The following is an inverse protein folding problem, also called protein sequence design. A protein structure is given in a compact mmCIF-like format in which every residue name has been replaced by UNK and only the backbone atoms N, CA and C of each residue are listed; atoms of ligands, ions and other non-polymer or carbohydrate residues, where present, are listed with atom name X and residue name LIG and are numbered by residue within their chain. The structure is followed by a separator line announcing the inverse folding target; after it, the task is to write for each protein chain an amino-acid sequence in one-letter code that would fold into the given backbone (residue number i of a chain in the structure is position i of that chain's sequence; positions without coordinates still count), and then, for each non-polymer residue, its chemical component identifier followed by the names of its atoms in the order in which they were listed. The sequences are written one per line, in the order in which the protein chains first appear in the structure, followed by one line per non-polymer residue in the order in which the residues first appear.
data_IF_384161792674
#
_entry.id   IF_384161792674
#
_cell.length_a   1.000
_cell.length_b   1.000
_cell.length_c   1.000
_cell.angle_alpha   90.00
_cell.angle_beta   90.00
_cell.angle_gamma   90.00
#
_symmetry.space_group_name_H-M   'P 1'
#
loop_
_entity.id
_entity.type
_entity.pdbx_description
1 polymer ?
#
# COMPACT_ATOMS: atom_id res chain seq x y z
N UNK A 1 18.73 -3.88 3.67
CA UNK A 1 19.99 -4.57 2.89
C UNK A 1 19.06 -4.38 1.35
N UNK A 2 20.17 -4.26 0.42
CA UNK A 2 19.54 -3.73 -0.67
C UNK A 2 19.85 -5.10 -1.96
N UNK A 3 18.76 -5.45 -2.22
CA UNK A 3 18.87 -6.16 -3.47
C UNK A 3 18.48 -6.10 -5.39
N UNK A 4 19.25 -6.69 -6.00
CA UNK A 4 18.98 -6.20 -7.41
C UNK A 4 18.39 -6.94 -8.55
N UNK A 5 17.41 -6.55 -9.23
CA UNK A 5 17.04 -6.82 -10.19
C UNK A 5 17.38 -6.39 -11.93
N UNK A 6 16.99 -7.86 -12.55
CA UNK A 6 17.39 -7.05 -13.87
C UNK A 6 16.25 -5.88 -14.71
N UNK A 7 16.18 -5.10 -15.28
CA UNK A 7 15.29 -4.34 -15.23
C UNK A 7 15.08 -3.79 -16.95
N UNK A 8 13.86 -3.85 -16.95
CA UNK A 8 13.09 -3.30 -18.12
C UNK A 8 12.07 -2.21 -18.39
N UNK A 9 11.71 -1.37 -19.12
CA UNK A 9 10.74 -0.69 -18.91
C UNK A 9 10.67 -0.08 -20.63
N UNK A 10 9.10 0.53 -20.78
CA UNK A 10 8.22 0.36 -21.47
C UNK A 10 7.50 1.46 -21.48
N UNK A 11 7.44 2.67 -22.61
CA UNK A 11 8.50 3.19 -23.98
C UNK A 11 9.95 3.46 -22.39
N UNK A 12 10.98 2.62 -23.18
CA UNK A 12 12.33 3.26 -22.56
C UNK A 12 12.46 4.14 -22.39
N UNK A 13 11.79 5.22 -23.21
CA UNK A 13 12.39 6.92 -22.73
C UNK A 13 11.88 7.55 -22.02
N UNK A 14 11.02 6.87 -21.13
CA UNK A 14 10.18 7.19 -19.53
C UNK A 14 10.89 6.01 -18.64
N UNK A 15 11.76 5.96 -18.25
CA UNK A 15 12.49 5.05 -17.60
C UNK A 15 13.15 5.71 -16.25
N UNK A 16 12.43 5.56 -15.31
CA UNK A 16 12.72 6.52 -14.01
C UNK A 16 14.41 6.31 -13.30
N UNK A 17 14.55 4.79 -14.26
CA UNK A 17 16.15 4.58 -13.39
C UNK A 17 17.60 4.66 -14.31
N UNK A 18 18.67 4.81 -14.11
CA UNK A 18 19.70 5.00 -15.20
C UNK A 18 20.25 3.20 -15.16
N UNK A 19 20.55 2.29 -16.60
CA UNK A 19 21.32 1.12 -16.17
C UNK A 19 20.13 -0.17 -16.27
N UNK A 20 20.72 -1.32 -16.26
CA UNK A 20 19.57 -2.38 -16.51
C UNK A 20 19.39 -2.97 -15.67
N UNK A 21 19.72 -2.14 -14.39
CA UNK A 21 18.99 -2.95 -13.41
C UNK A 21 18.67 -1.99 -12.21
N UNK A 22 17.48 -2.51 -11.15
CA UNK A 22 16.79 -1.69 -9.97
C UNK A 22 17.43 -2.44 -9.09
N UNK A 23 17.67 -1.89 -7.65
CA UNK A 23 17.94 -1.88 -6.72
C UNK A 23 16.50 -1.43 -5.44
N UNK A 24 16.28 -2.80 -4.77
CA UNK A 24 15.13 -2.63 -3.75
C UNK A 24 15.92 -3.11 -2.35
N UNK A 25 15.44 -2.05 -1.03
CA UNK A 25 15.95 -2.72 0.30
C UNK A 25 14.66 -3.95 0.34
N UNK A 26 15.07 -4.76 1.08
CA UNK A 26 14.46 -5.92 1.49
C UNK A 26 13.35 -5.36 2.63
N UNK A 27 14.05 -4.67 3.51
CA UNK A 27 13.09 -3.18 4.44
C UNK A 27 11.63 -3.00 3.78
N UNK A 28 12.09 -1.95 2.67
CA UNK A 28 11.48 -1.68 2.83
C UNK A 28 10.55 -2.63 1.72
N UNK A 29 10.49 -3.78 0.90
CA UNK A 29 9.55 -4.79 0.04
C UNK A 29 8.36 -5.63 1.64
N UNK A 30 9.68 -6.07 2.28
CA UNK A 30 8.56 -6.25 3.87
C UNK A 30 7.16 -5.35 4.10
N UNK A 31 7.96 -3.60 4.16
CA UNK A 31 6.93 -2.51 4.82
C UNK A 31 5.98 -2.67 3.70
N UNK A 32 6.17 -2.85 2.44
CA UNK A 32 5.01 -2.94 1.66
C UNK A 32 4.06 -3.87 1.48
N UNK A 33 4.50 -5.21 1.76
CA UNK A 33 4.08 -6.13 2.10
C UNK A 33 3.41 -6.49 3.43
N UNK A 34 3.44 -5.84 4.39
CA UNK A 34 2.88 -5.46 5.66
C UNK A 34 1.42 -4.66 5.17
N UNK A 35 2.07 -3.40 4.64
CA UNK A 35 0.59 -2.79 3.98
C UNK A 35 -0.40 -3.39 3.36
N UNK A 36 0.57 -4.29 2.38
CA UNK A 36 -0.53 -4.99 1.03
C UNK A 36 -1.27 -6.05 1.75
N UNK A 37 -0.73 -6.55 3.00
CA UNK A 37 -1.59 -7.43 3.44
C UNK A 37 -2.78 -7.11 4.22
N UNK A 38 -2.45 -5.77 4.85
CA UNK A 38 -3.42 -5.46 5.50
C UNK A 38 -4.27 -4.34 4.68
N UNK A 39 -4.23 -4.09 3.48
CA UNK A 39 -5.74 -3.58 3.07
C UNK A 39 -6.39 -4.28 2.15
N UNK A 40 -5.74 -6.06 2.40
CA UNK A 40 -6.53 -7.15 1.56
C UNK A 40 -6.87 -7.69 2.29
N UNK A 41 -8.60 -7.73 2.19
CA UNK A 41 -9.31 -8.95 2.56
C UNK A 41 -8.34 -10.15 2.43
N UNK A 42 -8.64 -11.24 3.69
CA UNK A 42 -8.23 -12.55 3.51
C UNK A 42 -6.87 -12.97 3.48
N UNK A 43 -5.88 -11.95 3.50
CA UNK A 43 -4.42 -12.41 3.94
C UNK A 43 -3.97 -12.08 5.13
N UNK A 44 -4.81 -13.31 6.35
CA UNK A 44 -4.01 -13.23 7.26
C UNK A 44 -2.51 -13.78 6.97
N UNK A 45 -1.66 -13.43 6.47
CA UNK A 45 -0.13 -14.12 6.38
C UNK A 45 0.57 -13.62 7.93
N UNK A 46 0.95 -14.56 8.39
CA UNK A 46 1.47 -14.30 9.47
C UNK A 46 2.63 -14.73 9.58
N UNK A 47 3.67 -14.03 8.03
CA UNK A 47 5.10 -14.10 7.96
C UNK A 47 6.02 -12.93 7.78
N UNK A 48 5.92 -11.66 8.94
CA UNK A 48 6.67 -11.07 8.97
C UNK A 48 8.24 -11.09 9.15
N UNK A 49 8.68 -10.38 8.00
CA UNK A 49 9.68 -10.41 7.52
C UNK A 49 10.65 -11.66 7.56
N UNK A 50 9.61 -12.01 6.48
CA UNK A 50 9.96 -13.57 6.35
C UNK A 50 11.28 -13.53 5.06
N UNK A 51 11.20 -12.99 4.38
CA UNK A 51 12.04 -12.66 2.89
C UNK A 51 13.48 -13.17 3.11
N UNK A 52 14.29 -12.16 4.28
CA UNK A 52 15.53 -12.55 4.16
C UNK A 52 15.62 -14.17 5.07
N UNK A 53 14.75 -14.57 5.56
CA UNK A 53 15.02 -16.43 5.81
C UNK A 53 14.35 -17.31 4.30
N UNK A 54 14.36 -16.20 3.37
CA UNK A 54 13.85 -17.24 1.77
C UNK A 54 14.80 -16.76 0.79
N UNK A 55 15.54 -16.05 1.21
CA UNK A 55 16.61 -15.35 0.24
C UNK A 55 17.74 -16.23 0.27
N UNK A 56 18.50 -16.03 -0.61
CA UNK A 56 19.72 -16.43 -0.88
C UNK A 56 20.75 -15.22 0.49
N UNK A 57 21.46 -16.27 1.07
CA UNK A 57 22.45 -15.17 1.92
C UNK A 57 23.44 -14.57 1.37
N UNK A 58 22.66 -13.21 0.74
CA UNK A 58 24.30 -12.91 -0.08
C UNK A 58 24.58 -11.67 0.33
N UNK A 59 25.63 -10.72 0.12
CA UNK A 59 25.83 -9.08 0.42
C UNK A 59 25.18 -8.49 -0.21
N UNK A 60 25.14 -6.92 0.16
CA UNK A 60 23.87 -6.03 -0.42
C UNK A 60 24.54 -5.66 -1.87
N UNK A 61 23.34 -5.22 -2.50
CA UNK A 61 23.94 -5.23 -4.46
C UNK A 61 23.68 -6.14 -5.16
N UNK A 62 23.49 -7.56 -4.35
CA UNK A 62 23.45 -8.96 -5.34
C UNK A 62 21.44 -9.29 -5.98
N UNK A 63 21.44 -9.73 -7.04
CA UNK A 63 20.54 -10.61 -7.48
C UNK A 63 19.39 -10.96 -6.33
N UNK A 64 18.28 -10.58 -6.21
CA UNK A 64 17.21 -10.73 -5.26
C UNK A 64 16.79 -12.43 -5.61
N UNK A 65 17.46 -13.46 -5.25
CA UNK A 65 17.45 -14.99 -5.61
C UNK A 65 16.49 -16.05 -4.42
N UNK A 66 15.77 -16.50 -4.84
CA UNK A 66 15.27 -17.02 -3.62
C UNK A 66 16.22 -18.92 -3.59
N UNK A 67 16.05 -19.15 -2.06
CA UNK A 67 16.80 -20.38 -1.61
C UNK A 67 16.30 -21.46 -2.53
N UNK A 68 14.68 -21.92 -2.39
CA UNK A 68 14.39 -22.56 -2.74
C UNK A 68 13.05 -22.35 -3.70
N UNK A 69 11.96 -22.50 -4.46
CA UNK A 69 11.15 -22.07 -5.19
C UNK A 69 10.06 -21.86 -4.42
N UNK A 70 9.26 -20.99 -5.00
CA UNK A 70 8.09 -20.80 -4.14
C UNK A 70 7.01 -21.74 -4.18
N UNK A 71 6.81 -22.74 -3.06
CA UNK A 71 6.46 -23.78 -3.11
C UNK A 71 6.48 -25.19 -3.88
N UNK A 72 6.08 -26.54 -3.95
CA UNK A 72 6.31 -27.19 -4.92
C UNK A 72 5.23 -27.60 -5.93
N UNK A 73 3.42 -27.46 -5.50
CA UNK A 73 2.65 -27.01 -5.67
C UNK A 73 2.05 -26.12 -6.81
N UNK A 74 1.33 -26.46 -8.07
CA UNK A 74 1.08 -25.49 -8.88
C UNK A 74 0.75 -24.03 -8.00
N UNK A 75 -0.63 -24.43 -7.64
CA UNK A 75 -1.38 -23.63 -6.80
C UNK A 75 -1.04 -22.61 -5.66
N UNK A 76 0.01 -23.44 -5.00
CA UNK A 76 1.32 -22.51 -3.98
C UNK A 76 1.98 -21.65 -4.31
N UNK A 77 2.66 -21.89 -5.97
CA UNK A 77 3.50 -21.13 -6.51
C UNK A 77 2.71 -20.33 -7.14
N UNK A 78 1.19 -20.10 -7.57
CA UNK A 78 0.70 -18.90 -7.99
C UNK A 78 -0.09 -18.18 -6.78
N UNK A 79 -0.13 -18.43 -6.20
CA UNK A 79 -0.96 -17.67 -4.93
C UNK A 79 0.79 -17.12 -4.41
N UNK A 80 1.65 -17.79 -4.35
CA UNK A 80 3.05 -16.94 -3.51
C UNK A 80 3.48 -15.79 -4.62
N UNK A 81 3.49 -16.30 -5.36
CA UNK A 81 3.90 -15.24 -6.80
C UNK A 81 3.54 -14.41 -6.99
N UNK A 82 1.87 -14.26 -6.56
CA UNK A 82 1.29 -12.91 -6.82
C UNK A 82 1.14 -12.24 -5.70
N UNK A 83 1.76 -13.10 -4.76
CA UNK A 83 1.67 -11.96 -3.41
C UNK A 83 2.56 -11.41 -3.09
N UNK A 84 4.24 -12.23 -3.54
CA UNK A 84 5.25 -11.57 -3.72
C UNK A 84 5.39 -10.42 -4.73
N UNK A 85 4.46 -10.73 -6.11
CA UNK A 85 4.79 -9.97 -6.98
C UNK A 85 4.09 -8.04 -6.65
N UNK A 86 2.98 -8.67 -5.81
CA UNK A 86 2.15 -6.77 -5.56
C UNK A 86 3.51 -6.37 -3.90
N UNK A 87 4.18 -7.01 -3.26
CA UNK A 87 4.66 -6.00 -2.51
C UNK A 87 6.05 -5.83 -3.06
N UNK A 88 6.64 -6.08 -3.56
CA UNK A 88 8.06 -6.24 -5.44
C UNK A 88 7.30 -4.28 -5.75
N UNK A 89 6.40 -5.08 -6.24
CA UNK A 89 6.03 -4.28 -7.26
C UNK A 89 5.27 -3.06 -6.47
N UNK A 90 4.58 -2.74 -5.08
CA UNK A 90 4.40 -1.92 -4.41
C UNK A 90 5.72 -0.75 -4.14
N UNK A 91 6.50 -1.39 -3.88
CA UNK A 91 7.73 -1.06 -3.03
C UNK A 91 8.68 -0.41 -4.56
N UNK A 92 8.68 -1.00 -5.80
CA UNK A 92 9.05 -0.18 -6.57
C UNK A 92 8.35 0.93 -6.75
N UNK A 93 6.81 0.77 -6.99
CA UNK A 93 6.20 2.11 -7.10
C UNK A 93 6.41 2.92 -6.02
N UNK A 94 6.72 2.35 -5.17
CA UNK A 94 6.89 3.89 -3.39
C UNK A 94 8.25 4.70 -3.95
N UNK A 95 9.29 3.69 -4.78
CA UNK A 95 10.46 4.04 -4.52
C UNK A 95 10.85 5.01 -5.78
N UNK A 96 10.39 4.67 -7.01
CA UNK A 96 10.53 4.92 -8.19
C UNK A 96 9.74 5.78 -8.75
N UNK A 97 8.31 5.67 -8.41
CA UNK A 97 7.34 6.69 -9.09
C UNK A 97 6.80 7.66 -7.39
N UNK A 98 7.24 7.57 -6.62
CA UNK A 98 7.20 8.54 -5.55
C UNK A 98 5.72 8.14 -5.08
N UNK A 99 4.87 7.04 -5.68
CA UNK A 99 3.52 6.67 -5.11
C UNK A 99 3.15 6.54 -3.51
N UNK A 100 2.73 6.70 -2.68
CA UNK A 100 2.10 6.59 -1.13
C UNK A 100 1.32 5.89 -1.01
N UNK A 101 0.08 6.84 -1.73
CA UNK A 101 -1.37 6.75 -0.86
C UNK A 101 -1.84 5.60 -1.89
N UNK A 102 -2.13 4.51 -1.51
CA UNK A 102 -2.56 3.05 -2.14
C UNK A 102 -3.96 2.72 -1.91
N UNK A 103 -5.36 2.69 -3.14
CA UNK A 103 -6.72 2.29 -2.82
C UNK A 103 -6.70 0.84 -3.43
N UNK A 104 -6.48 -0.08 -2.88
CA UNK A 104 -7.23 -1.57 -3.25
C UNK A 104 -8.65 -1.35 -4.07
N UNK A 105 -8.53 -1.91 -5.18
CA UNK A 105 -10.00 -1.92 -6.09
C UNK A 105 -10.70 -3.30 -5.91
N UNK A 106 -11.97 -3.08 -4.85
CA UNK A 106 -12.57 -4.38 -4.29
C UNK A 106 -13.56 -4.63 -6.13
N UNK A 107 -14.66 -5.65 -5.73
CA UNK A 107 -15.45 -6.27 -7.21
C UNK A 107 -16.34 -5.05 -7.56
N UNK A 108 -16.70 -3.79 -6.93
CA UNK A 108 -17.74 -3.21 -7.45
C UNK A 108 -16.89 -1.75 -8.07
N UNK A 109 -18.24 -1.06 -8.59
CA UNK A 109 -17.60 0.23 -8.83
C UNK A 109 -17.23 1.06 -7.68
N UNK A 110 -16.09 2.07 -7.48
CA UNK A 110 -15.67 2.42 -6.30
C UNK A 110 -15.80 4.14 -6.98
N UNK A 111 -16.88 4.94 -6.09
CA UNK A 111 -16.69 6.06 -5.42
C UNK A 111 -15.79 6.93 -5.05
N UNK A 112 -15.16 8.22 -5.23
CA UNK A 112 -14.02 8.79 -4.82
C UNK A 112 -14.87 10.02 -4.37
N UNK A 113 -15.70 10.82 -5.13
CA UNK A 113 -16.37 11.52 -4.75
C UNK A 113 -17.94 11.24 -5.31
N UNK A 114 -18.91 11.12 -4.81
CA UNK A 114 -20.54 10.83 -4.92
C UNK A 114 -21.00 12.41 -5.29
N UNK A 115 -20.77 13.46 -4.67
CA UNK A 115 -21.33 15.04 -5.06
C UNK A 115 -20.88 15.21 -6.49
N UNK A 116 -19.51 15.19 -6.89
CA UNK A 116 -18.97 15.20 -8.10
C UNK A 116 -18.22 14.72 -9.39
N UNK A 117 -19.44 13.43 -8.52
CA UNK A 117 -19.59 12.27 -9.37
C UNK A 117 -17.88 11.36 -10.08
N UNK A 118 -16.93 11.81 -9.15
CA UNK A 118 -15.67 11.04 -9.60
C UNK A 118 -15.67 9.60 -9.33
N UNK A 119 -15.46 8.92 -10.03
CA UNK A 119 -15.54 7.29 -10.09
C UNK A 119 -14.46 6.54 -10.52
N UNK A 120 -14.19 5.47 -10.33
CA UNK A 120 -13.60 4.24 -11.13
C UNK A 120 -14.91 3.42 -11.38
N UNK A 121 -14.89 3.22 -13.11
CA UNK A 121 -15.43 2.88 -13.62
C UNK A 121 -14.88 1.71 -14.31
N UNK A 122 -15.50 0.31 -14.13
CA UNK A 122 -15.01 -0.72 -14.31
C UNK A 122 -15.44 -1.03 -15.92
N UNK A 123 -14.76 -1.18 -17.07
CA UNK A 123 -14.93 -1.10 -18.64
C UNK A 123 -14.89 -2.37 -19.01
N UNK A 124 -14.62 -3.55 -18.34
CA UNK A 124 -14.70 -5.11 -18.88
C UNK A 124 -14.73 -6.00 -17.75
N UNK A 125 -15.33 -7.61 -17.81
CA UNK A 125 -15.56 -8.54 -17.23
C UNK A 125 -14.14 -8.29 -16.68
N UNK A 126 -14.28 -9.63 -15.97
CA UNK A 126 -12.57 -9.89 -15.16
C UNK A 126 -11.96 -9.47 -13.80
N UNK A 127 -11.31 -9.74 -13.09
CA UNK A 127 -10.38 -8.99 -11.74
C UNK A 127 -10.28 -7.41 -12.23
N UNK A 128 -10.14 -6.61 -11.33
CA UNK A 128 -9.81 -5.44 -11.36
C UNK A 128 -8.24 -5.35 -11.17
N UNK A 129 -7.88 -4.03 -11.67
CA UNK A 129 -5.60 -4.27 -11.14
C UNK A 129 -5.56 -3.97 -9.61
N UNK A 130 -5.39 -4.44 -8.98
CA UNK A 130 -4.58 -4.23 -7.99
C UNK A 130 -4.53 -3.23 -7.11
N UNK A 131 -4.64 -1.95 -8.06
CA UNK A 131 -4.36 0.07 -7.08
C UNK A 131 -4.93 0.57 -7.83
N UNK A 132 -5.15 1.91 -7.54
CA UNK A 132 -5.00 3.53 -7.81
C UNK A 132 -4.62 3.61 -6.64
N UNK A 133 -3.72 4.51 -7.17
CA UNK A 133 -2.74 5.25 -6.38
C UNK A 133 -2.38 7.02 -6.74
N UNK A 134 -1.59 7.34 -5.68
CA UNK A 134 -0.95 8.57 -5.85
C UNK A 134 0.11 9.33 -5.34
N UNK A 135 1.24 10.22 -5.65
CA UNK A 135 1.77 10.59 -4.79
C UNK A 135 1.36 11.53 -3.09
N UNK A 136 2.06 11.32 -3.07
CA UNK A 136 2.38 12.63 -1.12
C UNK A 136 1.56 13.44 -1.11
N UNK A 137 2.11 13.90 -2.81
CA UNK A 137 1.73 15.38 -2.69
C UNK A 137 0.41 16.04 -3.60
N UNK A 138 -0.39 14.75 -3.54
CA UNK A 138 -1.56 14.53 -3.90
C UNK A 138 -1.70 15.12 -5.53
N UNK A 139 -0.69 13.87 -6.13
CA UNK A 139 -0.73 14.43 -7.61
C UNK A 139 -0.80 13.05 -8.61
N UNK A 140 -0.11 12.77 -9.29
CA UNK A 140 0.17 11.74 -10.46
C UNK A 140 -0.89 10.46 -9.90
N UNK A 141 -1.71 10.97 -10.27
CA UNK A 141 -3.11 9.97 -10.35
C UNK A 141 -2.65 8.13 -10.75
N UNK A 142 -2.72 7.26 -10.67
CA UNK A 142 -2.11 6.29 -11.34
C UNK A 142 -2.85 4.76 -11.06
N UNK A 143 -3.47 3.79 -12.05
CA UNK A 143 -3.55 2.51 -11.94
C UNK A 143 -2.50 1.92 -12.24
N UNK A 144 -2.85 0.83 -11.37
CA UNK A 144 -1.25 -0.28 -11.11
C UNK A 144 -1.87 -1.36 -11.65
N UNK A 145 -0.76 -2.27 -11.84
CA UNK A 145 -1.43 -3.71 -11.22
C UNK A 145 0.08 -4.45 -11.72
N UNK A 146 0.40 -5.78 -10.98
CA UNK A 146 1.41 -6.59 -10.64
C UNK A 146 1.11 -8.03 -11.18
N UNK A 147 1.83 -8.33 -11.44
CA UNK A 147 2.19 -10.39 -11.92
C UNK A 147 3.33 -10.58 -11.23
N UNK A 148 3.58 -11.73 -10.22
CA UNK A 148 4.56 -12.32 -10.37
C UNK A 148 4.95 -13.73 -11.23
N UNK A 149 5.58 -13.86 -11.57
CA UNK A 149 5.76 -15.15 -12.26
C UNK A 149 7.43 -16.04 -12.21
N UNK A 150 7.07 -16.88 -12.55
CA UNK A 150 8.48 -18.32 -12.96
C UNK A 150 8.64 -18.39 -14.29
N UNK A 151 8.06 -18.08 -15.19
CA UNK A 151 8.24 -18.43 -16.75
C UNK A 151 9.81 -18.50 -17.00
N UNK A 152 10.09 -19.73 -17.66
CA UNK A 152 11.56 -19.75 -17.97
C UNK A 152 11.77 -18.94 -19.36
N UNK A 153 11.18 -18.56 -19.65
CA UNK A 153 11.22 -17.38 -21.43
C UNK A 153 10.66 -16.17 -20.83
N UNK A 154 10.58 -15.38 -19.56
CA UNK A 154 10.88 -14.20 -19.25
C UNK A 154 9.90 -13.22 -18.61
N UNK A 155 9.62 -12.65 -18.29
CA UNK A 155 8.48 -11.90 -17.58
C UNK A 155 7.16 -11.16 -18.55
N UNK A 156 7.81 -11.78 -19.82
CA UNK A 156 6.91 -10.42 -20.84
C UNK A 156 5.86 -11.63 -21.24
N UNK A 157 4.89 -12.35 -20.74
CA UNK A 157 3.51 -13.02 -21.07
C UNK A 157 3.01 -12.45 -19.43
N UNK A 158 3.70 -12.41 -18.72
CA UNK A 158 2.64 -11.00 -17.07
C UNK A 158 2.78 -9.94 -17.55
N UNK A 159 3.78 -9.86 -17.93
CA UNK A 159 3.43 -7.96 -18.20
C UNK A 159 2.32 -7.83 -19.14
N UNK A 160 2.06 -8.61 -19.97
CA UNK A 160 0.89 -8.75 -21.21
C UNK A 160 -0.55 -8.63 -20.42
N UNK A 161 -0.39 -9.64 -19.40
CA UNK A 161 -1.31 -9.87 -18.75
C UNK A 161 -1.94 -9.01 -17.52
N UNK A 162 -0.86 -8.30 -17.12
CA UNK A 162 -1.02 -7.11 -16.23
C UNK A 162 -1.04 -5.86 -16.82
N UNK A 163 -1.22 -5.99 -18.04
CA UNK A 163 -1.45 -4.57 -19.12
C UNK A 163 -2.51 -4.45 -19.27
N UNK A 164 -3.26 -5.60 -19.75
CA UNK A 164 -4.34 -5.83 -20.47
C UNK A 164 -5.59 -5.65 -18.88
N UNK A 165 -5.15 -6.46 -17.78
CA UNK A 165 -6.09 -5.95 -16.47
C UNK A 165 -5.68 -4.64 -16.21
N UNK A 166 -4.80 -3.93 -15.78
CA UNK A 166 -4.88 -2.62 -15.63
C UNK A 166 -5.76 -1.83 -16.63
N UNK A 167 -6.26 -2.15 -17.71
CA UNK A 167 -6.87 -1.21 -18.91
C UNK A 167 -8.48 -1.85 -18.78
N UNK A 168 -8.72 -2.33 -17.56
CA UNK A 168 -10.30 -2.90 -17.67
C UNK A 168 -10.70 -1.84 -16.48
N UNK A 169 -10.43 -0.65 -16.26
CA UNK A 169 -10.82 0.55 -15.67
C UNK A 169 -10.79 1.59 -16.17
N UNK A 170 -11.55 2.60 -16.13
CA UNK A 170 -11.56 3.91 -16.18
C UNK A 170 -11.65 4.83 -14.95
N UNK A 171 -10.96 5.73 -14.75
CA UNK A 171 -11.11 6.76 -13.56
C UNK A 171 -12.09 7.91 -14.44
N UNK A 172 -13.15 8.29 -13.75
CA UNK A 172 -14.75 9.40 -15.03
C UNK A 172 -14.64 10.03 -13.58
N UNK A 173 -14.36 11.72 -14.64
CA UNK A 173 -15.55 13.01 -13.42
C UNK A 173 -16.78 13.18 -13.86
N UNK A 174 -18.05 13.35 -13.65
CA UNK A 174 -19.12 13.68 -14.15
C UNK A 174 -19.07 13.02 -15.44
N UNK A 175 -18.66 11.37 -15.76
CA UNK A 175 -18.74 10.58 -17.00
C UNK A 175 -17.85 11.15 -17.92
N UNK A 176 -16.90 11.77 -17.89
CA UNK A 176 -15.23 12.16 -18.51
C UNK A 176 -14.43 11.33 -18.32
N UNK A 177 -13.66 10.64 -19.20
CA UNK A 177 -12.46 9.70 -18.70
C UNK A 177 -11.47 11.08 -18.20
N UNK A 178 -10.85 10.67 -17.34
CA UNK A 178 -9.77 11.88 -17.13
C UNK A 178 -8.46 10.98 -17.31
N UNK A 179 -7.39 11.80 -17.49
CA UNK A 179 -6.20 11.64 -17.87
C UNK A 179 -5.67 10.77 -16.70
N UNK A 180 -5.28 9.04 -16.23
CA UNK A 180 -4.18 8.98 -16.27
C UNK A 180 -3.14 7.92 -16.27
N UNK A 181 -1.76 7.63 -15.31
CA UNK A 181 -0.64 6.90 -15.69
C UNK A 181 -1.61 5.51 -15.33
N UNK A 182 -1.12 4.73 -16.49
CA UNK A 182 -1.24 3.18 -16.19
C UNK A 182 0.04 2.32 -16.16
N UNK A 183 0.27 1.96 -15.26
CA UNK A 183 1.76 0.90 -14.43
C UNK A 183 0.96 -0.52 -14.64
N UNK A 184 1.67 -1.26 -15.65
CA UNK A 184 1.90 -2.85 -15.20
C UNK A 184 3.44 -2.69 -15.06
N UNK A 185 3.29 -4.16 -13.71
CA UNK A 185 4.49 -4.46 -13.44
C UNK A 185 4.94 -6.11 -13.35
N UNK A 186 5.35 -6.42 -13.91
CA UNK A 186 5.75 -8.53 -14.01
C UNK A 186 7.43 -8.62 -13.27
N UNK A 187 7.18 -8.99 -12.41
CA UNK A 187 8.34 -9.60 -11.41
C UNK A 187 8.49 -10.89 -11.97
N UNK A 188 9.57 -11.70 -12.23
CA UNK A 188 10.31 -12.89 -12.47
C UNK A 188 11.02 -12.70 -11.18
N UNK A 189 11.27 -14.26 -11.09
CA UNK A 189 11.52 -14.93 -9.83
C UNK A 189 12.79 -15.46 -10.07
N UNK A 190 14.06 -14.97 -9.38
CA UNK A 190 15.03 -15.89 -9.56
C UNK A 190 15.38 -16.93 -8.31
N UNK A 191 15.71 -18.14 -8.70
CA UNK A 191 16.05 -19.20 -7.93
C UNK A 191 17.06 -20.25 -7.74
N UNK A 192 17.95 -19.95 -6.82
CA UNK A 192 18.91 -20.99 -6.25
C UNK A 192 19.28 -22.19 -7.03
N UNK A 193 17.99 -22.62 -6.45
CA UNK A 193 18.45 -24.00 -6.76
C UNK A 193 16.69 -24.55 -8.03
N UNK A 194 17.03 -25.27 -8.84
CA UNK A 194 16.16 -25.47 -9.96
C UNK A 194 15.14 -24.53 -10.12
N UNK A 195 15.37 -23.72 -11.17
CA UNK A 195 14.57 -22.68 -11.86
C UNK A 195 15.08 -21.71 -13.02
N UNK A 196 14.83 -20.55 -13.53
CA UNK A 196 15.68 -19.26 -13.61
C UNK A 196 16.65 -19.05 -12.47
N UNK A 197 17.55 -18.43 -13.00
CA UNK A 197 18.83 -17.90 -11.98
C UNK A 197 18.94 -16.47 -11.93
N UNK A 198 18.33 -15.78 -12.83
CA UNK A 198 17.81 -14.41 -12.18
C UNK A 198 17.05 -13.51 -12.27
N UNK A 199 16.63 -12.63 -11.56
CA UNK A 199 15.38 -11.96 -11.04
C UNK A 199 15.22 -10.56 -12.08
N UNK A 200 13.80 -10.40 -11.98
CA UNK A 200 13.19 -9.70 -13.22
C UNK A 200 12.51 -8.74 -12.87
N UNK A 201 12.47 -7.13 -13.06
CA UNK A 201 11.21 -6.97 -13.05
C UNK A 201 11.05 -5.75 -14.26
N UNK A 202 10.13 -5.94 -14.73
CA UNK A 202 9.48 -5.41 -16.24
C UNK A 202 8.55 -4.37 -16.08
N UNK A 203 8.81 -3.18 -16.34
CA UNK A 203 7.76 -2.06 -16.22
C UNK A 203 6.70 -1.65 -17.67
N UNK A 204 5.61 -1.60 -18.33
CA UNK A 204 5.33 -1.34 -19.05
C UNK A 204 4.28 -0.14 -18.32
N UNK A 205 4.42 1.37 -18.39
CA UNK A 205 4.01 2.81 -18.02
C UNK A 205 3.65 3.94 -19.48
N UNK A 206 2.34 3.26 -20.31
CA UNK A 206 2.27 4.80 -20.72
C UNK A 206 1.14 5.32 -19.92
N UNK A 207 1.06 7.01 -20.66
CA UNK A 207 0.20 7.64 -20.08
C UNK A 207 -1.26 6.79 -21.02
N UNK A 208 -2.56 6.94 -20.27
CA UNK A 208 -3.61 6.93 -20.87
C UNK A 208 -4.25 8.30 -20.67
N UNK A 209 -4.52 8.45 -22.33
CA UNK A 209 -5.17 9.74 -22.42
C UNK A 209 -6.51 10.14 -22.01
N UNK A 210 -6.85 11.46 -21.23
CA UNK A 210 -8.67 11.56 -21.07
C UNK A 210 -8.60 13.04 -20.98
N UNK A 211 -9.14 13.90 -20.57
CA UNK A 211 -9.36 15.20 -20.12
C UNK A 211 -9.11 15.30 -19.07
N UNK A 212 -7.66 16.44 -19.09
CA UNK A 212 -7.52 16.81 -17.41
C UNK A 212 -8.14 16.98 -16.61
N UNK A 213 -8.14 16.18 -15.34
CA UNK A 213 -8.23 16.94 -14.06
C UNK A 213 -8.81 18.48 -13.80
N UNK A 214 -10.26 18.58 -13.61
CA UNK A 214 -10.44 19.99 -13.12
C UNK A 214 -9.95 20.35 -11.55
N UNK A 215 -9.47 21.61 -11.85
CA UNK A 215 -9.43 21.80 -10.22
C UNK A 215 -10.28 21.67 -9.40
N UNK A 216 -11.46 21.90 -9.38
CA UNK A 216 -12.69 21.60 -8.96
C UNK A 216 -12.99 20.22 -8.24
N UNK A 217 -12.46 18.94 -9.31
CA UNK A 217 -12.17 17.65 -8.98
C UNK A 217 -11.36 17.18 -8.43
N UNK A 218 -10.13 18.04 -8.67
CA UNK A 218 -9.04 17.21 -8.10
C UNK A 218 -8.66 17.34 -6.49
N UNK A 219 -8.77 17.92 -5.53
CA UNK A 219 -9.07 17.61 -4.14
C UNK A 219 -9.88 16.44 -3.41
N UNK A 220 -11.35 16.55 -4.30
CA UNK A 220 -12.17 15.70 -4.37
C UNK A 220 -11.76 14.36 -4.51
N UNK A 221 -11.12 13.97 -5.52
CA UNK A 221 -10.48 12.71 -5.50
C UNK A 221 -9.29 12.52 -5.20
N UNK A 222 -8.27 13.17 -4.87
CA UNK A 222 -7.44 12.90 -4.11
C UNK A 222 -7.75 12.65 -2.25
N UNK A 223 -8.47 13.66 -2.02
CA UNK A 223 -8.86 13.06 -0.22
C UNK A 223 -9.89 12.12 -0.34
N UNK A 224 -10.96 11.71 -1.52
CA UNK A 224 -11.31 9.97 -1.72
C UNK A 224 -10.43 8.78 -1.99
N UNK A 225 -9.26 8.88 -2.75
CA UNK A 225 -8.42 8.02 -2.61
C UNK A 225 -7.83 7.63 -1.01
N UNK A 226 -7.52 9.24 -0.52
CA UNK A 226 -6.58 9.05 0.64
C UNK A 226 -7.82 8.64 1.93
N UNK A 227 -9.05 8.63 2.33
CA UNK A 227 -9.89 7.83 2.63
C UNK A 227 -10.18 6.29 2.49
N UNK A 228 -10.30 6.05 1.16
CA UNK A 228 -9.77 4.64 1.03
C UNK A 228 -8.81 4.03 1.19
N UNK A 229 -7.66 4.80 1.06
CA UNK A 229 -6.63 4.19 1.89
C UNK A 229 -6.37 4.01 3.03
N UNK A 230 -6.87 5.03 3.66
CA UNK A 230 -7.00 5.07 5.07
C UNK A 230 -7.78 3.97 5.62
N UNK A 231 -9.14 3.54 5.28
CA UNK A 231 -9.99 2.92 5.69
C UNK A 231 -9.43 1.60 5.69
N UNK A 232 -9.15 1.45 4.41
CA UNK A 232 -8.34 -0.20 3.90
C UNK A 232 -7.22 -0.92 4.92
N UNK A 233 -6.56 0.28 5.56
CA UNK A 233 -5.57 -0.12 5.87
C UNK A 233 -6.02 -0.24 7.77
N UNK A 234 -6.81 0.59 8.25
CA UNK A 234 -6.95 1.03 9.65
C UNK A 234 -7.88 -0.42 10.25
N UNK A 235 -9.06 -1.15 9.00
CA UNK A 235 -9.87 -1.69 9.12
C UNK A 235 -9.61 -3.01 10.19
N UNK A 236 -8.62 -3.85 9.19
CA UNK A 236 -8.00 -4.93 9.99
C UNK A 236 -7.27 -5.05 11.38
N UNK A 237 -7.23 -3.66 11.36
CA UNK A 237 -6.25 -3.42 12.95
C UNK A 237 -7.36 -3.11 14.23
N UNK A 238 -8.57 -3.36 14.06
CA UNK A 238 -10.40 -3.04 15.15
C UNK A 238 -10.75 -1.96 14.83
N UNK A 239 -10.34 -0.94 13.99
CA UNK A 239 -11.08 0.62 13.22
C UNK A 239 -12.17 0.48 12.22
N UNK A 240 -12.86 -0.94 12.30
CA UNK A 240 -13.93 -1.15 11.15
C UNK A 240 -15.15 -0.55 11.42
N UNK A 241 -15.41 -0.01 12.14
CA UNK A 241 -16.84 1.26 12.09
C UNK A 241 -16.46 2.45 11.30
N UNK A 242 -14.95 2.93 11.96
CA UNK A 242 -14.56 4.06 11.06
C UNK A 242 -14.10 4.46 9.68
N UNK A 243 -13.33 2.91 9.37
CA UNK A 243 -13.16 2.41 7.69
C UNK A 243 -14.49 2.77 7.09
N UNK A 244 -16.20 2.18 7.72
CA UNK A 244 -16.88 1.88 6.99
C UNK A 244 -17.58 3.13 6.88
N UNK A 245 -17.16 3.87 7.79
CA UNK A 245 -17.97 5.74 7.74
C UNK A 245 -17.09 6.24 6.42
N UNK A 246 -15.88 6.38 6.46
CA UNK A 246 -14.27 6.68 5.98
C UNK A 246 -15.18 6.43 4.22
N UNK A 247 -15.41 4.85 4.29
CA UNK A 247 -15.66 4.94 2.71
C UNK A 247 -17.62 5.23 2.10
N UNK A 248 -18.42 5.44 3.15
CA UNK A 248 -19.44 5.78 3.19
C UNK A 248 -19.37 7.46 2.71
N UNK A 249 -18.98 7.73 2.96
CA UNK A 249 -18.44 9.42 2.68
C UNK A 249 -17.86 9.60 0.97
N UNK A 250 -17.33 8.78 0.35
CA UNK A 250 -16.83 8.41 -0.70
C UNK A 250 -18.05 8.78 -2.00
N UNK A 251 -19.06 7.68 -1.32
CA UNK A 251 -19.90 7.54 -2.49
C UNK A 251 -21.42 8.62 -1.87
N UNK A 252 -21.12 9.68 -1.33
CA UNK A 252 -22.63 9.81 -0.37
C UNK A 252 -22.97 11.16 -1.57
N UNK A 253 -23.93 11.32 -2.33
CA UNK A 253 -24.46 12.62 -3.20
C UNK A 253 -25.03 13.66 -2.43
N UNK A 254 -25.70 13.30 -1.20
CA UNK A 254 -26.80 14.37 -0.49
C UNK A 254 -26.05 14.80 0.65
N UNK A 255 -25.94 16.34 0.46
CA UNK A 255 -24.70 17.01 1.63
C UNK A 255 -25.85 16.83 3.02
N UNK A 256 -26.40 16.24 2.95
CA UNK A 256 -27.70 16.43 5.11
C UNK A 256 -26.68 15.28 5.52
N UNK A 257 -26.36 14.03 4.24
CA UNK A 257 -26.10 12.91 4.80
C UNK A 257 -24.89 12.51 4.92
N UNK A 258 -23.97 13.73 4.08
CA UNK A 258 -22.29 13.89 4.37
C UNK A 258 -22.25 14.30 5.50
N UNK A 259 -23.47 15.46 5.68
CA UNK A 259 -23.10 16.41 6.95
C UNK A 259 -22.96 15.08 8.48
N UNK A 260 -23.92 13.91 8.39
CA UNK A 260 -23.85 13.21 9.27
C UNK A 260 -22.98 11.91 9.24
N UNK A 261 -22.32 11.69 8.07
CA UNK A 261 -21.16 11.09 8.50
C UNK A 261 -20.17 11.30 8.77
N UNK A 262 -19.99 13.03 8.41
CA UNK A 262 -18.63 13.79 9.47
C UNK A 262 -19.12 13.69 10.80
N UNK A 263 -19.65 13.76 11.17
CA UNK A 263 -20.04 13.85 12.80
C UNK A 263 -19.86 12.52 13.13
N UNK A 264 -19.88 11.72 12.20
CA UNK A 264 -20.07 10.17 13.33
C UNK A 264 -18.63 9.78 12.93
N UNK A 265 -17.93 10.09 11.90
CA UNK A 265 -16.59 9.58 11.64
C UNK A 265 -15.43 10.62 12.38
N UNK A 266 -15.84 11.82 12.49
CA UNK A 266 -14.96 12.69 13.96
C UNK A 266 -15.46 11.88 15.19
N UNK A 267 -16.87 11.64 16.08
CA UNK A 267 -17.09 11.03 17.03
C UNK A 267 -16.32 9.67 17.24
N UNK A 268 -15.76 9.29 16.30
CA UNK A 268 -15.24 7.57 16.09
C UNK A 268 -14.22 7.92 16.12
N UNK A 269 -13.65 8.64 15.57
CA UNK A 269 -11.95 9.46 15.43
C UNK A 269 -11.28 10.09 16.97
N UNK A 270 -12.17 10.54 17.38
CA UNK A 270 -12.03 11.63 18.88
C UNK A 270 -12.39 9.88 19.94
N UNK A 271 -13.15 8.92 19.85
CA UNK A 271 -13.33 8.08 20.56
C UNK A 271 -11.62 6.61 20.26
N UNK A 272 -11.44 6.68 19.77
CA UNK A 272 -10.14 5.82 18.67
C UNK A 272 -8.99 5.81 19.33
N UNK A 273 -8.59 4.55 20.56
CA UNK A 273 -6.91 4.43 20.90
C UNK A 273 -6.51 5.00 20.06
N UNK A 274 -5.57 6.39 20.57
CA UNK A 274 -4.29 6.97 20.36
C UNK A 274 -3.27 6.08 21.13
N UNK A 275 -2.12 5.21 20.32
CA UNK A 275 -0.91 4.96 19.82
C UNK A 275 0.36 6.05 20.28
N UNK A 276 0.85 6.33 20.86
CA UNK A 276 2.31 7.50 21.06
C UNK A 276 3.73 6.21 21.34
N UNK A 277 3.96 6.70 20.46
CA UNK A 277 5.67 5.59 20.53
C UNK A 277 6.30 6.25 21.52
N UNK A 278 6.73 5.32 22.83
CA UNK A 278 7.67 5.87 23.39
C UNK A 278 9.45 6.47 22.99
N UNK A 279 9.64 7.24 23.24
CA UNK A 279 11.32 8.12 23.08
C UNK A 279 10.94 7.90 21.53
N UNK A 280 9.85 8.35 20.65
CA UNK A 280 9.83 9.33 19.75
C UNK A 280 8.68 10.76 19.81
N UNK A 281 9.51 12.17 20.49
CA UNK A 281 8.62 12.90 20.48
C UNK A 281 7.87 13.68 19.02
N UNK A 282 8.59 12.70 17.29
CA UNK A 282 8.38 13.27 16.24
C UNK A 282 6.73 12.80 15.81
N UNK A 283 6.01 11.42 16.45
CA UNK A 283 4.97 10.67 16.05
C UNK A 283 3.72 11.02 16.88
N UNK A 284 3.27 12.41 16.39
CA UNK A 284 1.90 12.29 16.85
C UNK A 284 1.59 10.80 16.98
N UNK A 285 0.07 11.22 17.68
CA UNK A 285 -0.83 10.11 18.12
C UNK A 285 -1.23 9.61 16.85
N UNK A 286 -1.04 7.90 16.72
CA UNK A 286 -1.41 6.88 15.50
C UNK A 286 -2.97 6.58 15.96
N UNK A 287 -3.72 6.14 15.09
CA UNK A 287 -4.67 5.70 14.90
C UNK A 287 -4.39 4.34 14.28
N UNK A 288 -4.19 3.18 15.20
CA UNK A 288 -4.12 1.76 14.18
C UNK A 288 -3.89 0.63 15.17
N UNK A 289 -3.45 -0.48 15.26
CA UNK A 289 -3.20 -1.81 15.82
C UNK A 289 -1.59 -2.34 15.58
N UNK A 290 -1.49 -3.29 16.74
CA UNK A 290 -0.52 -4.57 16.97
C UNK A 290 -0.92 -5.79 15.73
N UNK A 291 0.34 -5.23 14.83
CA UNK A 291 0.46 -6.68 14.54
C UNK A 291 1.32 -7.65 14.76
N UNK A 292 1.41 -8.63 14.56
CA UNK A 292 2.13 -10.12 15.02
C UNK A 292 2.52 -10.89 13.67
N UNK A 293 3.11 -11.91 13.89
CA UNK A 293 3.07 -13.33 12.76
C UNK A 293 2.15 -13.91 13.26
N UNK A 294 1.01 -13.83 14.40
CA UNK A 294 -0.29 -14.90 14.20
C UNK A 294 -0.98 -13.79 13.49
N UNK A 295 -1.11 -12.19 12.73
CA UNK A 295 -2.28 -11.37 12.42
C UNK A 295 -1.84 -10.08 13.15
N UNK A 296 -3.29 -9.19 12.59
CA UNK A 296 -3.52 -8.06 13.90
C UNK A 296 -4.19 -8.61 15.08
N UNK A 297 -3.32 -8.01 16.40
CA UNK A 297 -4.56 -7.78 17.53
C UNK A 297 -5.03 -7.25 17.14
N UNK A 298 -6.73 -8.01 18.00
CA UNK A 298 -7.74 -6.86 17.84
C UNK A 298 -8.18 -5.81 19.17
N UNK A 299 -7.13 -6.79 20.14
CA UNK A 299 -7.11 -6.08 21.60
C UNK A 299 -6.42 -4.76 21.76
N UNK A 300 -7.87 -4.05 22.06
CA UNK A 300 -6.98 -2.49 22.37
C UNK A 300 -6.09 -2.30 23.63
N UNK A 301 -6.14 -3.27 24.58
CA UNK A 301 -6.17 -2.73 26.10
C UNK A 301 -4.39 -3.65 26.07
N UNK A 302 -3.29 -3.90 24.93
CA UNK A 302 -2.63 -4.65 25.32
C UNK A 302 -1.36 -4.24 25.82
N UNK A 303 -0.82 -4.00 26.81
CA UNK A 303 0.36 -3.36 28.11
C UNK A 303 1.49 -3.41 27.35
N UNK A 304 2.41 -2.61 27.79
CA UNK A 304 3.55 -2.62 27.56
C UNK A 304 4.54 -4.23 27.56
N UNK A 305 4.09 -4.76 28.66
CA UNK A 305 4.48 -5.90 29.10
C UNK A 305 4.21 -7.39 28.27
N UNK A 306 3.03 -7.13 28.15
CA UNK A 306 2.00 -8.09 26.80
C UNK A 306 3.01 -7.52 25.81
N UNK A 307 3.39 -6.86 24.86
CA UNK A 307 4.37 -5.86 24.12
C UNK A 307 5.74 -6.97 24.19
N UNK A 308 6.36 -7.25 25.42
CA UNK A 308 7.63 -7.48 25.39
C UNK A 308 7.45 -8.87 25.44
N UNK A 309 6.30 -9.63 26.19
CA UNK A 309 5.92 -11.02 25.81
C UNK A 309 6.04 -11.52 24.36
N UNK A 310 5.09 -10.96 23.83
CA UNK A 310 4.65 -11.17 22.08
C UNK A 310 6.36 -11.05 21.54
N UNK A 311 7.29 -10.03 21.71
CA UNK A 311 8.72 -10.09 21.39
C UNK A 311 9.68 -11.45 21.65
N UNK A 312 9.41 -11.75 22.88
CA UNK A 312 10.52 -13.04 23.69
C UNK A 312 9.61 -14.59 22.87
N UNK A 313 8.08 -14.32 22.62
CA UNK A 313 7.83 -15.78 22.10
C UNK A 313 8.17 -15.56 20.39
N UNK A 314 8.83 -14.15 20.13
CA UNK A 314 9.49 -14.18 19.11
C UNK A 314 8.25 -14.19 17.63
N UNK A 315 6.90 -13.63 18.11
CA UNK A 315 6.12 -13.29 17.33
C UNK A 315 6.58 -12.11 16.26
N UNK A 316 7.36 -11.03 17.02
CA UNK A 316 8.09 -9.73 16.30
C UNK A 316 6.98 -8.72 15.88
N UNK A 317 6.56 -8.16 17.37
CA UNK A 317 5.07 -6.99 17.47
C UNK A 317 5.70 -6.41 16.91
N UNK A 318 4.92 -5.46 15.91
CA UNK A 318 4.83 -4.26 15.07
C UNK A 318 3.70 -3.59 15.58
N UNK A 319 3.81 -1.85 16.03
CA UNK A 319 2.43 -1.22 15.72
C UNK A 319 2.58 -0.74 14.11
N UNK A 320 1.19 -0.77 13.38
CA UNK A 320 0.76 -0.03 12.42
C UNK A 320 -0.49 0.60 12.15
N UNK A 321 0.25 2.26 12.40
CA UNK A 321 -0.70 2.63 12.52
C UNK A 321 -0.71 4.34 11.56
N UNK A 322 -1.61 4.96 11.45
CA UNK A 322 -2.32 6.48 10.85
C UNK A 322 -2.07 7.72 12.13
N UNK A 323 -1.58 8.81 11.40
CA UNK A 323 -1.16 9.91 12.40
C UNK A 323 -3.08 10.33 12.12
N UNK A 324 -3.56 10.48 13.57
CA UNK A 324 -4.63 10.93 14.01
C UNK A 324 -5.35 12.21 13.03
N UNK A 325 -4.48 13.29 12.95
CA UNK A 325 -4.81 14.12 12.07
C UNK A 325 -4.34 14.57 11.43
N UNK A 326 -4.02 13.87 10.26
CA UNK A 326 -4.00 13.30 8.85
C UNK A 326 -5.77 12.54 8.67
N UNK A 327 -6.02 11.91 9.36
CA UNK A 327 -7.44 11.22 9.43
C UNK A 327 -8.44 12.27 9.85
N UNK A 328 -8.46 13.09 10.53
CA UNK A 328 -9.03 14.26 11.04
C UNK A 328 -9.12 15.32 9.43
N UNK A 329 -8.06 15.44 8.85
CA UNK A 329 -7.96 16.46 8.02
C UNK A 329 -8.76 15.57 6.53
N UNK A 330 -8.44 14.24 6.77
CA UNK A 330 -9.22 13.63 5.79
C UNK A 330 -10.89 13.75 5.54
N UNK A 331 -11.36 13.26 7.40
CA UNK A 331 -12.71 13.59 7.31
C UNK A 331 -13.07 14.98 7.00
N UNK A 332 -12.84 15.91 7.01
CA UNK A 332 -12.95 17.01 7.07
C UNK A 332 -12.92 17.68 5.63
N UNK A 333 -12.31 17.02 4.69
CA UNK A 333 -12.15 17.36 3.86
C UNK A 333 -10.80 18.76 3.26
N UNK A 334 -10.11 18.64 4.24
CA UNK A 334 -8.89 20.58 4.07
C UNK A 334 -7.82 19.47 3.21
N UNK A 335 -7.66 20.04 1.95
CA UNK A 335 -6.66 19.61 1.28
C UNK A 335 -5.58 19.99 1.20
N UNK A 336 -5.53 21.50 2.08
CA UNK A 336 -3.66 22.06 2.44
C UNK A 336 -3.62 21.61 3.63
N UNK A 337 -3.98 21.29 4.75
CA UNK A 337 -3.97 19.92 5.71
C UNK A 337 -3.82 19.06 5.20
N UNK A 338 -4.18 18.41 4.65
CA UNK A 338 -3.68 17.15 4.30
C UNK A 338 -2.17 17.17 3.50
N UNK A 339 -1.76 17.98 2.98
CA UNK A 339 -0.53 18.13 1.82
C UNK A 339 0.36 18.79 3.11
N UNK A 340 -0.02 19.47 3.50
CA UNK A 340 0.93 19.98 5.28
C UNK A 340 0.93 18.85 5.61
N UNK A 341 0.36 17.74 6.62
CA UNK A 341 1.05 16.79 6.94
C UNK A 341 1.85 15.30 6.13
N UNK A 342 1.20 15.45 4.93
CA UNK A 342 1.83 14.69 4.01
C UNK A 342 3.27 14.90 3.74
N UNK A 343 3.25 16.40 3.08
CA UNK A 343 5.04 16.72 3.25
C UNK A 343 5.66 16.77 4.81
N UNK A 344 5.32 17.05 5.79
CA UNK A 344 6.04 17.11 7.10
C UNK A 344 7.09 15.97 6.77
N UNK A 345 7.93 16.20 6.74
CA UNK A 345 9.45 15.39 6.84
C UNK A 345 9.85 15.25 7.56
N UNK A 346 9.12 13.99 8.45
CA UNK A 346 9.57 13.68 10.21
C UNK A 346 11.11 12.94 9.92
N UNK A 347 12.17 13.55 10.53
CA UNK A 347 13.31 13.10 10.65
C UNK A 347 13.55 11.26 10.35
N UNK A 348 14.38 10.85 9.81
CA UNK A 348 14.43 9.36 9.32
C UNK A 348 14.54 8.65 10.85
N UNK A 349 13.82 8.25 11.42
CA UNK A 349 14.01 7.17 12.75
C UNK A 349 14.52 5.61 11.89
N UNK A 350 15.79 5.72 12.86
CA UNK A 350 16.28 4.30 12.35
C UNK A 350 15.19 3.55 12.73
N UNK A 351 14.16 3.56 12.81
CA UNK A 351 13.17 2.32 13.97
C UNK A 351 11.86 2.36 13.34
N UNK A 352 11.48 3.87 13.27
CA UNK A 352 9.62 4.54 12.94
C UNK A 352 10.00 4.60 11.70
N UNK A 353 9.19 3.32 10.95
CA UNK A 353 9.39 3.59 9.61
C UNK A 353 7.59 4.25 8.91
N UNK A 354 7.92 5.78 7.86
CA UNK A 354 6.99 6.10 7.34
C UNK A 354 6.56 5.45 5.95
N UNK A 355 5.54 5.63 6.03
CA UNK A 355 5.19 5.00 4.42
C UNK A 355 4.61 6.35 3.63
N UNK A 356 5.19 7.45 3.65
CA UNK A 356 4.40 8.77 3.01
C UNK A 356 3.31 9.29 2.89
N UNK A 357 2.40 8.66 3.21
CA UNK A 357 0.64 8.80 3.61
C UNK A 357 0.42 8.64 4.93
N UNK A 358 1.58 9.48 5.57
CA UNK A 358 1.21 9.90 7.11
C UNK A 358 0.98 8.45 8.12
N UNK A 359 1.08 7.03 7.34
CA UNK A 359 1.12 5.85 7.87
C UNK A 359 2.69 5.70 8.79
N UNK A 360 2.66 4.66 9.27
CA UNK A 360 4.02 4.14 10.18
C UNK A 360 3.73 3.02 10.46
N UNK A 361 4.93 2.23 10.29
CA UNK A 361 5.70 1.02 11.01
C UNK A 361 6.50 1.06 11.97
N UNK A 362 6.24 0.63 13.21
CA UNK A 362 6.88 0.74 14.57
C UNK A 362 7.24 -0.73 14.73
N UNK A 363 8.45 -0.96 15.08
CA UNK A 363 8.85 -2.11 15.53
C UNK A 363 8.68 -2.69 17.07
N UNK A 364 8.24 -3.38 17.87
CA UNK A 364 7.75 -3.13 19.41
C UNK A 364 8.72 -4.45 19.91
N UNK A 365 9.34 -4.15 21.13
CA UNK A 365 9.67 -4.36 22.22
C UNK A 365 10.54 -4.41 23.44
N UNK A 366 11.64 -4.53 23.70
CA UNK A 366 12.63 -3.86 25.03
C UNK A 366 12.71 -2.80 24.82
N UNK A 367 13.03 -1.96 23.45
CA UNK A 367 13.08 -0.81 23.57
C UNK A 367 12.19 0.39 22.96
N UNK A 368 11.45 -0.09 22.63
CA UNK A 368 10.06 0.28 22.24
C UNK A 368 8.87 -0.31 22.24
N UNK A 369 7.58 0.76 23.18
CA UNK A 369 6.63 0.23 23.67
C UNK A 369 5.25 1.33 22.76
N UNK A 370 4.14 0.92 22.26
CA UNK A 370 3.16 1.55 22.18
C UNK A 370 2.67 2.31 23.22
N UNK A 371 2.26 3.67 23.66
CA UNK A 371 1.98 4.02 25.31
C UNK A 371 0.91 4.78 24.50
N UNK A 372 -0.35 4.48 24.94
CA UNK A 372 -1.78 4.54 24.80
C UNK A 372 -2.60 4.80 25.58
N UNK A 373 -3.51 6.38 26.23
CA UNK A 373 -4.51 6.46 27.11
C UNK A 373 -5.53 6.12 27.17
N UNK A 374 -6.04 6.19 28.23
CA UNK A 374 -7.84 5.23 28.15
C UNK A 374 -8.20 7.11 27.59
#
# INVERSE_FOLDING_TARGET
MTRTFLHSFDPPTANPVSGPTIDLDVVAIDDAGIREVLQTPGAAYGAWSILDALLTPTGPGTPFIFKEPLGQAREVKVALSGLFGRFIARAYLERYFNLSIFAHLGNRVIDLDGRRKVKIKRLSRGDLPDWIACASDLSSLTVAEAKGCHDAGGPATALARAWKQAARIDVTARSRKVTVKRIAIATRWGMAVSGPADAHLSVKDPEDEGEPIKPEEKDALFIGLLRLHIANLIRPLGHAELSDVLKRMTHQPFANRLRADLQTARSLLDAAPVGEVEKTGSIGGLVGGIVTRAGPVNDADISGTDQEVLARLNLRPIFVGIDRDLIRAAIDAEPEAVRGRLTETTQPDDFARSDRAGGWIVPLGQERRIIGGV
#
